data_IF_638097965236
#
_entry.id   IF_638097965236
#
_cell.length_a   1.000
_cell.length_b   1.000
_cell.length_c   1.000
_cell.angle_alpha   90.00
_cell.angle_beta   90.00
_cell.angle_gamma   90.00
#
_symmetry.space_group_name_H-M   'P 1'
#
loop_
_entity.id
_entity.type
_entity.pdbx_description
1 polymer ?
#
# COMPACT_ATOMS: atom_id res chain seq x y z
N UNK A 1 -13.40 -12.83 -0.56
CA UNK A 1 -12.55 -11.92 -0.50
C UNK A 1 -12.10 -12.23 0.86
N UNK A 2 -10.77 -12.37 1.46
CA UNK A 2 -10.42 -12.52 2.88
C UNK A 2 -11.22 -11.71 3.90
N UNK A 3 -11.67 -11.50 4.77
CA UNK A 3 -12.13 -10.76 5.47
C UNK A 3 -11.13 -10.79 6.83
N UNK A 4 -10.72 -9.17 7.26
CA UNK A 4 -9.78 -8.68 8.44
C UNK A 4 -10.53 -7.95 9.77
N UNK A 5 -9.90 -8.63 10.79
CA UNK A 5 -10.23 -8.10 11.46
C UNK A 5 -9.68 -6.71 12.57
N UNK A 6 -10.27 -5.57 12.54
CA UNK A 6 -9.66 -3.97 13.44
C UNK A 6 -10.24 -4.09 14.50
N UNK A 7 -9.51 -3.26 15.18
CA UNK A 7 -9.90 -2.50 16.74
C UNK A 7 -9.15 -1.12 16.17
N UNK A 8 -9.75 -0.11 16.18
CA UNK A 8 -9.47 0.76 15.93
C UNK A 8 -9.41 1.75 17.17
N UNK A 9 -9.07 2.44 17.39
CA UNK A 9 -8.83 3.74 18.16
C UNK A 9 -9.44 4.70 17.96
N UNK A 10 -10.57 5.16 18.40
CA UNK A 10 -11.81 5.93 17.79
C UNK A 10 -12.13 7.14 18.74
N UNK A 11 -12.14 8.36 18.38
CA UNK A 11 -12.56 9.56 19.09
C UNK A 11 -13.74 10.61 18.25
N UNK A 12 -14.11 11.39 18.96
CA UNK A 12 -15.53 12.32 18.38
C UNK A 12 -16.74 11.71 18.67
N UNK A 13 -17.00 10.54 19.30
CA UNK A 13 -18.19 9.71 19.40
C UNK A 13 -18.06 9.15 20.69
N UNK A 14 -19.67 9.50 20.79
CA UNK A 14 -20.01 9.10 22.43
C UNK A 14 -20.89 7.58 22.43
N UNK A 15 -21.05 6.44 23.29
CA UNK A 15 -21.18 5.51 23.31
C UNK A 15 -23.31 5.27 23.84
N UNK A 16 -23.37 6.54 24.20
CA UNK A 16 -24.99 7.53 24.12
C UNK A 16 -25.40 7.99 23.11
N UNK A 17 -24.53 8.29 22.07
CA UNK A 17 -25.12 8.63 20.69
C UNK A 17 -25.76 7.51 20.08
N UNK A 18 -26.79 7.01 20.49
CA UNK A 18 -27.60 6.48 20.11
C UNK A 18 -27.73 5.63 18.42
N UNK A 19 -27.81 6.72 18.24
CA UNK A 19 -28.01 6.97 16.15
C UNK A 19 -26.44 6.95 15.42
N UNK A 20 -25.87 7.02 16.30
CA UNK A 20 -24.76 7.08 15.24
C UNK A 20 -24.17 5.26 15.95
N UNK A 21 -24.23 5.25 17.09
CA UNK A 21 -23.60 3.64 17.60
C UNK A 21 -24.34 2.58 16.58
N UNK A 22 -26.04 2.86 16.49
CA UNK A 22 -26.94 2.06 15.69
C UNK A 22 -26.39 2.10 14.23
N UNK A 23 -26.33 2.97 13.60
CA UNK A 23 -25.35 2.98 12.17
C UNK A 23 -24.37 2.22 12.21
N UNK A 24 -23.57 1.99 13.20
CA UNK A 24 -22.47 1.90 12.28
C UNK A 24 -22.68 0.07 12.85
N UNK A 25 -23.21 0.00 14.25
CA UNK A 25 -23.70 -1.36 14.30
C UNK A 25 -24.41 -2.01 13.11
N UNK A 26 -25.73 -1.90 12.88
CA UNK A 26 -26.44 -1.76 11.47
C UNK A 26 -26.06 -2.45 10.53
N UNK A 27 -24.59 -1.25 10.11
CA UNK A 27 -24.28 -1.33 8.80
C UNK A 27 -22.79 -2.01 9.12
N UNK A 28 -22.19 -1.84 9.78
CA UNK A 28 -20.48 -2.48 9.63
C UNK A 28 -20.28 -3.70 10.91
N UNK A 29 -21.70 -4.21 11.65
CA UNK A 29 -21.50 -5.02 12.45
C UNK A 29 -20.21 -4.61 13.38
N UNK A 30 -20.23 -3.46 13.86
CA UNK A 30 -19.18 -2.40 14.41
C UNK A 30 -19.58 -2.83 16.24
N UNK A 31 -18.80 -2.99 17.22
CA UNK A 31 -18.70 -3.09 18.34
C UNK A 31 -17.93 -1.89 19.13
N UNK A 32 -18.93 -0.71 19.75
CA UNK A 32 -18.03 0.34 20.12
C UNK A 32 -17.82 0.09 21.79
N UNK A 33 -16.97 0.03 22.09
CA UNK A 33 -16.64 0.05 23.61
C UNK A 33 -15.50 1.06 24.36
N UNK A 34 -15.36 1.77 25.57
CA UNK A 34 -14.72 2.56 25.93
C UNK A 34 -14.07 1.85 27.41
N UNK A 35 -12.72 2.09 27.33
CA UNK A 35 -12.32 1.34 28.07
C UNK A 35 -11.07 2.51 28.97
N UNK A 36 -10.96 3.34 29.92
CA UNK A 36 -9.88 4.09 31.36
C UNK A 36 -10.05 5.37 29.79
N UNK A 37 -11.39 5.62 29.74
CA UNK A 37 -11.69 6.74 28.53
C UNK A 37 -11.23 7.01 27.13
N UNK A 38 -10.44 6.03 26.89
CA UNK A 38 -10.34 5.53 25.30
C UNK A 38 -11.45 4.75 24.88
N UNK A 39 -11.92 5.49 23.78
CA UNK A 39 -12.81 4.76 22.84
C UNK A 39 -12.07 3.96 21.76
N UNK A 40 -12.89 2.31 21.49
CA UNK A 40 -12.39 1.85 20.26
C UNK A 40 -13.61 0.79 19.55
N UNK A 41 -13.61 0.76 18.59
CA UNK A 41 -14.62 0.06 17.41
C UNK A 41 -14.12 -1.19 17.06
N UNK A 42 -14.52 -2.13 17.44
CA UNK A 42 -13.98 -3.94 16.58
C UNK A 42 -14.89 -3.92 15.41
N UNK A 43 -14.91 -3.66 14.54
CA UNK A 43 -15.44 -4.29 13.01
C UNK A 43 -14.31 -4.96 12.36
N UNK A 44 -15.04 -5.74 11.58
CA UNK A 44 -14.88 -7.07 10.46
C UNK A 44 -14.44 -5.96 9.19
N UNK A 45 -13.62 -6.41 8.11
CA UNK A 45 -13.68 -5.40 6.85
C UNK A 45 -13.30 -6.60 5.54
N UNK A 46 -14.09 -6.43 4.51
CA UNK A 46 -13.41 -7.62 3.51
C UNK A 46 -12.43 -6.68 2.46
N UNK A 47 -11.42 -7.39 1.80
CA UNK A 47 -10.87 -6.46 1.16
C UNK A 47 -10.01 -7.62 0.15
N UNK A 48 -9.09 -7.32 -0.96
CA UNK A 48 -7.74 -7.73 -1.38
C UNK A 48 -6.57 -8.17 -0.58
N UNK A 49 -6.38 -6.96 0.50
CA UNK A 49 -5.22 -7.12 1.61
C UNK A 49 -6.36 -6.29 2.91
N UNK A 50 -5.65 -6.19 4.12
CA UNK A 50 -5.79 -5.64 5.12
C UNK A 50 -6.16 -4.07 5.09
N UNK A 51 -5.21 -3.84 3.74
CA UNK A 51 -4.99 -1.96 3.61
C UNK A 51 -6.47 -1.69 3.21
N UNK A 52 -6.54 -2.29 1.79
CA UNK A 52 -7.59 -2.09 1.19
C UNK A 52 -9.45 -2.21 2.41
N UNK A 53 -9.18 -3.19 3.12
CA UNK A 53 -10.28 -3.46 3.91
C UNK A 53 -10.03 -2.66 5.00
N UNK A 54 -9.43 -1.80 5.41
CA UNK A 54 -9.17 -1.01 6.59
C UNK A 54 -10.15 0.26 5.84
N UNK A 55 -9.19 0.98 4.51
CA UNK A 55 -9.68 1.93 4.37
C UNK A 55 -11.40 2.08 3.66
N UNK A 56 -11.60 0.92 3.13
CA UNK A 56 -13.39 0.64 3.09
C UNK A 56 -13.95 0.89 4.31
N UNK A 57 -13.70 0.55 5.41
CA UNK A 57 -14.05 0.39 6.63
C UNK A 57 -13.98 1.64 6.88
N UNK A 58 -13.20 2.24 7.01
CA UNK A 58 -12.87 3.94 7.18
C UNK A 58 -13.60 5.10 6.97
N UNK A 59 -14.00 4.47 5.53
CA UNK A 59 -14.39 5.45 4.25
C UNK A 59 -16.24 5.30 4.75
N UNK A 60 -16.75 4.26 4.89
CA UNK A 60 -18.22 3.91 5.21
C UNK A 60 -18.61 4.69 7.12
N UNK A 61 -17.29 4.57 7.51
CA UNK A 61 -17.52 4.67 9.08
C UNK A 61 -17.75 6.63 9.15
N UNK A 62 -16.94 7.21 8.27
CA UNK A 62 -16.89 8.58 8.39
C UNK A 62 -18.51 9.04 7.51
N UNK A 63 -19.08 8.41 6.76
CA UNK A 63 -20.11 8.60 6.12
C UNK A 63 -21.50 8.35 7.64
N UNK A 64 -21.35 7.02 8.25
CA UNK A 64 -22.44 7.06 9.33
C UNK A 64 -22.31 7.78 10.48
N UNK A 65 -20.96 8.19 11.02
CA UNK A 65 -20.96 9.09 11.64
C UNK A 65 -20.06 10.39 11.37
N UNK A 66 -20.20 10.81 11.19
CA UNK A 66 -19.34 12.32 10.34
C UNK A 66 -18.15 12.85 11.56
N UNK A 67 -18.85 13.15 12.63
CA UNK A 67 -18.23 13.38 14.01
C UNK A 67 -16.72 12.64 14.30
N UNK A 68 -16.75 11.20 14.58
CA UNK A 68 -16.29 10.31 14.81
C UNK A 68 -14.85 9.99 13.80
N UNK A 69 -14.01 10.00 14.60
CA UNK A 69 -12.70 9.93 13.81
C UNK A 69 -11.52 8.45 14.17
N UNK A 70 -11.26 8.16 13.15
CA UNK A 70 -10.32 7.13 13.47
C UNK A 70 -8.93 7.47 13.70
N UNK A 71 -8.67 6.95 14.23
CA UNK A 71 -6.97 7.79 14.90
C UNK A 71 -5.76 6.76 14.64
N UNK A 72 -5.99 5.53 14.90
CA UNK A 72 -4.80 4.43 14.38
C UNK A 72 -5.96 3.01 15.11
N UNK A 73 -4.87 1.88 14.49
CA UNK A 73 -5.04 1.05 15.14
C UNK A 73 -4.92 0.87 16.84
N UNK A 74 -5.97 -0.20 17.43
CA UNK A 74 -5.07 -0.62 19.02
C UNK A 74 -3.83 -1.65 18.31
N UNK A 75 -3.18 -1.43 18.66
CA UNK A 75 -1.86 -3.06 18.46
C UNK A 75 -2.61 -3.78 20.45
N UNK A 76 -3.21 -5.17 19.63
CA UNK A 76 -3.40 -6.10 20.61
C UNK A 76 -2.64 -6.80 20.97
N UNK A 77 -1.57 -5.92 22.36
CA UNK A 77 -0.78 -6.53 23.27
C UNK A 77 -1.34 -7.32 24.04
N UNK A 78 -0.47 -8.70 24.14
CA UNK A 78 -0.77 -9.73 24.83
C UNK A 78 0.56 -9.84 25.88
N UNK A 79 0.24 -10.15 27.11
CA UNK A 79 1.42 -10.96 27.87
C UNK A 79 1.39 -12.57 28.07
N UNK A 80 1.94 -13.10 28.65
CA UNK A 80 2.27 -14.39 28.88
C UNK A 80 0.59 -15.25 29.43
N UNK A 81 -0.48 -14.34 30.52
CA UNK A 81 -1.47 -14.45 30.77
C UNK A 81 -2.06 -14.74 29.71
N UNK A 82 -2.56 -13.38 28.80
CA UNK A 82 -3.77 -13.22 28.12
C UNK A 82 -3.49 -14.48 26.52
N UNK A 83 -1.88 -14.97 26.63
CA UNK A 83 -1.94 -15.64 25.78
C UNK A 83 -2.28 -17.11 26.05
N UNK A 84 -2.29 -17.09 27.08
CA UNK A 84 -2.58 -18.73 27.98
C UNK A 84 -4.01 -18.75 28.18
N UNK A 85 -4.88 -17.85 28.25
CA UNK A 85 -6.08 -17.82 28.47
C UNK A 85 -7.06 -17.50 27.21
N UNK A 86 -6.34 -16.68 26.00
CA UNK A 86 -6.86 -16.93 24.56
C UNK A 86 -6.50 -18.56 24.09
N UNK A 87 -5.82 -19.16 24.43
CA UNK A 87 -5.31 -20.67 23.85
C UNK A 87 -6.15 -21.45 24.61
N UNK A 88 -6.54 -21.44 25.70
CA UNK A 88 -7.06 -22.61 26.81
C UNK A 88 -5.83 -23.19 27.66
N UNK A 89 -4.08 -22.63 27.26
CA UNK A 89 -3.51 -23.20 27.82
C UNK A 89 -3.17 -22.85 28.85
N UNK A 90 -2.05 -23.54 29.58
CA UNK A 90 -1.85 -23.25 30.85
C UNK A 90 -0.29 -21.84 30.63
N UNK A 91 -0.04 -20.64 31.79
CA UNK A 91 1.12 -20.24 31.68
C UNK A 91 2.42 -20.61 31.50
N UNK A 92 2.45 -21.68 32.03
CA UNK A 92 3.58 -22.78 32.19
C UNK A 92 3.75 -22.69 30.40
N UNK A 93 2.80 -23.75 29.89
CA UNK A 93 2.98 -23.84 28.24
C UNK A 93 3.64 -22.69 27.95
N UNK A 94 3.08 -21.18 28.37
CA UNK A 94 3.22 -20.49 27.02
C UNK A 94 4.67 -19.76 27.22
N UNK A 95 4.92 -20.27 28.47
CA UNK A 95 6.39 -19.51 29.14
C UNK A 95 7.38 -20.77 28.40
N UNK A 96 6.62 -21.98 28.04
CA UNK A 96 8.18 -22.89 27.53
C UNK A 96 8.58 -22.41 26.21
N UNK A 97 7.21 -22.17 25.04
CA UNK A 97 6.83 -21.82 24.10
C UNK A 97 8.08 -20.28 24.26
N UNK A 98 7.84 -19.44 24.71
CA UNK A 98 8.52 -18.29 25.05
C UNK A 98 10.01 -18.44 24.74
N UNK A 99 11.01 -19.28 25.90
CA UNK A 99 11.88 -19.76 26.25
C UNK A 99 12.41 -21.17 24.91
N UNK A 100 11.67 -20.91 23.77
CA UNK A 100 12.36 -22.07 22.94
C UNK A 100 12.41 -23.52 23.44
N UNK A 101 11.72 -24.07 24.58
CA UNK A 101 11.97 -25.44 24.72
C UNK A 101 11.01 -26.51 24.30
N UNK A 102 10.17 -25.82 23.49
CA UNK A 102 9.92 -26.99 22.61
C UNK A 102 10.06 -26.72 21.23
N UNK A 103 10.90 -27.88 20.51
CA UNK A 103 12.17 -27.34 19.49
C UNK A 103 11.11 -27.56 18.53
N UNK A 104 10.33 -26.15 18.08
CA UNK A 104 9.37 -26.11 16.77
C UNK A 104 9.97 -25.43 15.60
N UNK A 105 10.30 -25.80 14.64
CA UNK A 105 10.67 -25.50 13.56
C UNK A 105 11.16 -24.05 13.53
N UNK A 106 9.80 -23.16 14.21
CA UNK A 106 10.05 -21.39 13.65
C UNK A 106 9.70 -21.19 15.20
N UNK A 107 10.83 -20.51 15.71
CA UNK A 107 10.90 -20.08 17.02
C UNK A 107 10.01 -18.82 17.21
N UNK A 108 9.15 -18.96 18.41
CA UNK A 108 8.11 -17.60 19.17
C UNK A 108 8.78 -16.93 18.53
N UNK A 109 7.66 -15.71 18.49
CA UNK A 109 7.72 -14.49 18.14
C UNK A 109 8.69 -13.44 19.19
N UNK A 110 9.66 -12.36 18.92
CA UNK A 110 10.06 -11.28 19.62
C UNK A 110 9.17 -10.85 20.13
N UNK A 111 9.50 -10.18 21.45
CA UNK A 111 8.83 -9.33 22.21
C UNK A 111 8.52 -7.56 21.38
N UNK A 112 7.21 -7.34 21.08
CA UNK A 112 6.73 -6.18 21.04
C UNK A 112 7.82 -5.04 21.98
N UNK A 113 7.87 -5.32 23.62
CA UNK A 113 8.63 -4.47 24.53
C UNK A 113 8.23 -4.71 25.54
N UNK A 114 8.03 -3.79 27.04
CA UNK A 114 8.03 -4.12 28.01
C UNK A 114 7.18 -3.17 28.79
N UNK A 115 5.91 -3.83 29.27
CA UNK A 115 4.76 -3.05 30.44
C UNK A 115 5.53 -3.40 31.73
N UNK A 116 6.13 -2.66 32.27
CA UNK A 116 6.58 -2.74 33.79
C UNK A 116 7.84 -3.92 33.76
N UNK A 117 7.75 -5.26 34.26
CA UNK A 117 8.58 -6.02 34.10
C UNK A 117 8.17 -7.25 33.65
N UNK A 118 7.55 -6.73 32.61
CA UNK A 118 6.46 -8.02 31.77
C UNK A 118 6.91 -8.57 30.60
N UNK A 119 7.25 -8.67 29.36
CA UNK A 119 7.17 -8.41 27.98
C UNK A 119 5.96 -8.66 27.22
N UNK A 120 5.24 -8.23 26.45
CA UNK A 120 4.09 -7.57 25.55
C UNK A 120 4.57 -8.71 24.23
N UNK A 121 3.88 -8.92 23.09
CA UNK A 121 3.41 -9.03 22.07
C UNK A 121 2.80 -8.74 21.96
N UNK A 122 2.66 -8.99 20.24
CA UNK A 122 1.82 -8.56 19.34
C UNK A 122 0.65 -9.64 19.01
N UNK A 123 -0.92 -9.59 19.41
CA UNK A 123 -1.09 -11.15 19.42
C UNK A 123 -1.29 -11.15 17.92
N UNK A 124 -1.02 -10.24 16.80
CA UNK A 124 -1.48 -10.91 15.05
C UNK A 124 0.32 -11.71 14.57
N UNK A 125 1.04 -11.38 15.33
CA UNK A 125 2.14 -11.97 15.37
C UNK A 125 2.50 -13.66 16.08
N UNK A 126 1.82 -13.70 17.37
CA UNK A 126 1.96 -14.80 17.77
C UNK A 126 0.47 -15.70 17.41
N UNK A 127 -0.59 -14.93 16.88
CA UNK A 127 -1.59 -15.84 16.17
C UNK A 127 -0.86 -16.87 14.94
N UNK A 128 -0.08 -15.59 14.34
CA UNK A 128 0.32 -16.12 12.98
C UNK A 128 1.88 -17.60 13.37
N UNK A 129 2.05 -17.44 14.77
CA UNK A 129 3.00 -18.67 15.12
C UNK A 129 2.16 -19.61 15.51
N UNK A 130 1.04 -19.47 15.93
CA UNK A 130 0.60 -20.42 16.40
C UNK A 130 -0.42 -21.00 15.35
N UNK A 131 -0.97 -20.70 14.42
CA UNK A 131 -1.08 -20.97 13.48
C UNK A 131 -0.37 -22.03 12.94
N UNK A 132 0.94 -22.41 12.78
CA UNK A 132 2.07 -23.11 12.51
C UNK A 132 1.82 -24.10 13.26
N UNK A 133 1.07 -23.94 14.85
CA UNK A 133 0.71 -25.49 15.41
C UNK A 133 -0.61 -25.91 15.54
N UNK A 134 -1.41 -25.30 14.85
CA UNK A 134 -2.62 -25.45 14.60
C UNK A 134 -3.58 -24.90 16.01
N UNK A 135 -3.15 -24.07 16.79
CA UNK A 135 -4.04 -23.41 17.54
C UNK A 135 -4.56 -21.20 17.90
N UNK A 136 -4.51 -21.59 16.44
CA UNK A 136 -4.75 -20.21 15.82
C UNK A 136 -6.01 -19.34 16.42
N UNK A 137 -7.09 -18.22 16.45
CA UNK A 137 -8.08 -17.75 16.07
C UNK A 137 -8.73 -17.96 14.80
N UNK A 138 -8.29 -18.67 13.45
CA UNK A 138 -8.41 -18.34 12.51
C UNK A 138 -8.77 -17.15 11.68
N UNK A 139 -8.78 -15.90 12.36
CA UNK A 139 -9.30 -14.80 12.38
C UNK A 139 -7.96 -13.93 11.37
N UNK A 140 -8.24 -13.47 10.46
CA UNK A 140 -7.11 -12.46 9.86
C UNK A 140 -6.87 -11.28 10.41
N UNK A 141 -5.98 -10.78 10.86
CA UNK A 141 -5.06 -9.32 11.07
C UNK A 141 -4.30 -8.74 10.12
N UNK A 142 -4.14 -7.12 10.45
CA UNK A 142 -3.17 -7.14 9.76
C UNK A 142 -1.62 -7.51 10.31
N UNK A 143 -0.56 -7.92 9.27
CA UNK A 143 0.49 -7.68 9.45
C UNK A 143 0.81 -6.26 10.16
N UNK A 144 2.46 -6.77 10.57
CA UNK A 144 3.04 -5.41 11.24
C UNK A 144 3.08 -4.60 10.32
N UNK A 145 3.80 -4.92 8.42
CA UNK A 145 4.10 -3.90 7.51
C UNK A 145 2.76 -2.96 7.75
N UNK A 146 1.31 -3.93 7.06
CA UNK A 146 -0.39 -3.29 6.75
C UNK A 146 -0.38 -2.73 8.18
N UNK A 147 -0.17 -3.07 9.52
CA UNK A 147 -0.57 -2.02 9.97
C UNK A 147 0.04 -0.81 10.56
N UNK A 148 1.45 -0.58 10.37
CA UNK A 148 2.29 0.77 10.17
C UNK A 148 1.85 1.67 9.31
N UNK A 149 1.00 0.70 7.37
CA UNK A 149 0.58 1.30 6.48
C UNK A 149 -0.58 2.15 6.58
N UNK A 150 -1.55 1.13 7.16
CA UNK A 150 -3.28 1.72 7.74
C UNK A 150 -2.82 2.88 9.23
N UNK A 151 -2.18 2.79 9.55
CA UNK A 151 -1.77 3.77 11.03
C UNK A 151 -1.22 5.05 10.00
N UNK A 152 -0.62 5.08 9.20
CA UNK A 152 0.01 5.99 8.24
C UNK A 152 -1.14 6.70 7.85
N UNK A 153 -1.71 5.77 6.87
CA UNK A 153 -3.35 6.37 5.79
C UNK A 153 -3.85 7.25 7.10
N UNK A 154 -4.28 6.70 8.22
CA UNK A 154 -5.23 7.12 9.05
C UNK A 154 -5.12 8.52 9.43
N UNK A 155 -3.47 8.64 9.73
CA UNK A 155 -3.20 9.94 10.49
C UNK A 155 -2.50 10.90 9.30
N UNK A 156 -2.18 10.27 7.71
CA UNK A 156 -2.34 11.45 7.03
C UNK A 156 -3.61 11.60 6.12
N UNK A 157 -4.46 11.15 6.22
CA UNK A 157 -6.04 11.39 5.71
C UNK A 157 -5.77 9.92 4.38
N UNK A 158 -6.70 9.24 4.29
CA UNK A 158 -6.92 8.89 2.58
C UNK A 158 -6.95 10.10 1.99
N UNK A 159 -5.96 10.79 1.69
CA UNK A 159 -6.61 11.57 0.52
C UNK A 159 -6.68 10.57 -0.94
N UNK A 160 -7.83 11.02 -1.63
CA UNK A 160 -8.10 10.78 -2.89
C UNK A 160 -6.44 10.94 -3.64
N UNK A 161 -6.23 9.60 -3.91
CA UNK A 161 -4.81 10.29 -4.87
C UNK A 161 -5.96 10.43 -6.26
N UNK A 162 -5.87 12.23 -6.45
CA UNK A 162 -6.11 12.14 -7.94
C UNK A 162 -5.00 12.14 -9.34
N UNK A 163 -5.14 10.81 -9.70
CA UNK A 163 -4.09 10.81 -10.90
C UNK A 163 -4.77 11.39 -11.75
N UNK A 164 -4.12 12.16 -12.64
CA UNK A 164 -4.39 12.47 -14.06
C UNK A 164 -3.94 11.44 -14.83
N UNK A 165 -4.41 10.93 -15.77
CA UNK A 165 -3.79 10.13 -16.68
C UNK A 165 -3.61 10.46 -18.41
N UNK A 166 -2.44 10.94 -18.36
CA UNK A 166 -1.95 11.61 -20.10
C UNK A 166 -1.91 10.59 -20.48
N UNK A 167 -3.26 10.19 -21.25
CA UNK A 167 -3.37 8.94 -22.13
C UNK A 167 -3.83 9.59 -23.87
N UNK A 168 -3.13 10.83 -23.89
CA UNK A 168 -3.19 11.74 -25.19
C UNK A 168 -2.52 11.06 -26.60
N UNK A 169 -3.66 10.86 -27.28
CA UNK A 169 -3.04 10.34 -28.88
C UNK A 169 -3.51 11.24 -29.92
N UNK A 170 -3.02 12.29 -30.55
CA UNK A 170 -3.49 12.61 -32.07
C UNK A 170 -2.46 12.19 -33.17
N UNK A 171 -1.52 11.35 -33.44
CA UNK A 171 -0.45 10.82 -34.70
C UNK A 171 -0.36 9.50 -33.61
N UNK A 172 -0.37 8.27 -34.83
CA UNK A 172 0.26 6.97 -35.07
C UNK A 172 -0.77 6.18 -33.78
N UNK A 173 -0.84 4.24 -34.53
CA UNK A 173 -1.74 3.69 -34.22
C UNK A 173 -1.06 2.66 -32.82
N UNK A 174 -2.09 2.47 -31.85
CA UNK A 174 -1.91 2.28 -30.63
C UNK A 174 -2.81 2.71 -29.74
N UNK A 175 -3.90 3.63 -29.82
CA UNK A 175 -4.90 4.24 -29.25
C UNK A 175 -5.84 3.53 -28.44
N UNK A 176 -6.19 2.25 -28.74
CA UNK A 176 -6.73 1.00 -28.16
C UNK A 176 -6.03 0.57 -26.93
N UNK A 177 -4.63 0.30 -27.27
CA UNK A 177 -3.89 -0.38 -25.88
C UNK A 177 -3.91 0.24 -24.87
N UNK A 178 -3.02 1.68 -25.32
CA UNK A 178 -2.64 2.70 -24.04
C UNK A 178 -4.41 3.23 -23.10
N UNK A 179 -5.16 2.64 -24.08
CA UNK A 179 -6.95 3.00 -23.26
C UNK A 179 -6.48 1.80 -22.27
N UNK A 180 -6.76 0.72 -22.90
CA UNK A 180 -6.61 -0.61 -22.58
C UNK A 180 -5.96 -0.73 -20.73
N UNK A 181 -4.41 -0.27 -20.98
CA UNK A 181 -3.55 0.10 -20.66
C UNK A 181 -4.02 1.01 -19.42
N UNK A 182 -4.24 1.86 -19.51
CA UNK A 182 -4.85 3.18 -18.47
C UNK A 182 -5.85 2.40 -17.70
N UNK A 183 -7.03 1.81 -18.60
CA UNK A 183 -8.31 1.20 -17.64
C UNK A 183 -7.80 0.25 -16.59
N UNK A 184 -6.44 -0.73 -17.19
CA UNK A 184 -5.89 -1.99 -15.98
C UNK A 184 -5.09 -1.39 -15.16
N UNK A 185 -4.44 -0.37 -15.21
CA UNK A 185 -3.84 0.75 -13.99
C UNK A 185 -5.17 0.85 -13.37
N UNK A 186 -5.75 1.88 -13.44
CA UNK A 186 -6.55 2.19 -13.06
C UNK A 186 -7.73 0.94 -11.64
N UNK A 187 -7.44 0.10 -12.25
CA UNK A 187 -8.34 -1.00 -11.91
C UNK A 187 -7.02 -1.72 -10.73
N UNK A 188 -6.40 -1.78 -11.20
CA UNK A 188 -5.21 -2.25 -10.21
C UNK A 188 -4.69 -1.48 -9.31
N UNK A 189 -4.69 -0.01 -9.75
CA UNK A 189 -4.59 1.08 -8.75
C UNK A 189 -5.68 0.78 -7.49
N UNK A 190 -7.28 0.48 -7.80
CA UNK A 190 -8.40 0.32 -7.07
C UNK A 190 -8.29 -1.10 -6.04
N UNK A 191 -7.40 -2.27 -6.76
CA UNK A 191 -7.27 -3.55 -6.01
C UNK A 191 -6.21 -3.41 -5.29
N UNK A 192 -4.99 -2.85 -5.73
CA UNK A 192 -3.25 -3.05 -5.34
C UNK A 192 -2.97 -1.77 -4.84
N UNK A 193 -2.85 -1.94 -3.15
CA UNK A 193 -2.06 -0.34 -3.00
C UNK A 193 -0.73 -0.03 -3.21
N UNK A 194 -0.35 -0.99 -3.47
CA UNK A 194 1.33 -0.81 -3.70
C UNK A 194 1.49 0.69 -5.28
N UNK A 195 0.63 0.33 -5.75
CA UNK A 195 0.62 1.66 -6.75
C UNK A 195 0.08 2.46 -6.31
N UNK A 196 -0.51 3.20 -5.60
CA UNK A 196 -1.18 4.40 -4.71
C UNK A 196 -0.17 4.63 -3.49
N UNK A 197 0.92 3.62 -2.94
CA UNK A 197 1.79 3.91 -2.18
C UNK A 197 2.78 4.81 -2.51
N UNK A 198 3.14 4.00 -3.92
CA UNK A 198 4.17 4.45 -5.07
C UNK A 198 4.29 5.75 -5.62
N UNK A 199 2.86 6.02 -5.99
CA UNK A 199 2.61 7.52 -6.12
C UNK A 199 2.57 8.90 -4.92
N UNK A 200 2.19 8.35 -3.60
CA UNK A 200 2.62 9.11 -2.36
C UNK A 200 3.50 9.06 -1.95
N UNK A 201 4.68 8.44 -2.11
CA UNK A 201 5.71 8.27 -1.94
C UNK A 201 6.62 9.83 -2.90
N UNK A 202 6.40 10.00 -3.79
CA UNK A 202 6.33 10.81 -4.78
C UNK A 202 5.93 12.25 -5.29
N UNK A 203 5.88 12.79 -4.23
CA UNK A 203 5.36 14.34 -4.12
C UNK A 203 5.59 14.91 -5.54
N UNK A 204 7.03 14.77 -5.99
CA UNK A 204 7.28 15.89 -7.05
C UNK A 204 6.86 15.40 -8.33
N UNK A 205 6.04 14.71 -8.60
CA UNK A 205 4.56 14.58 -9.73
C UNK A 205 3.82 14.72 -9.79
N UNK A 206 3.59 15.90 -8.94
CA UNK A 206 2.29 16.22 -8.95
C UNK A 206 2.16 17.92 -9.75
N UNK A 207 0.93 17.83 -10.19
CA UNK A 207 0.59 19.02 -10.98
C UNK A 207 0.42 20.10 -10.61
N UNK A 208 0.22 21.37 -10.88
CA UNK A 208 0.13 22.85 -10.30
C UNK A 208 -1.31 22.46 -9.23
N UNK A 209 -2.29 21.81 -9.61
CA UNK A 209 -3.68 21.08 -9.17
C UNK A 209 -3.42 20.13 -8.17
N UNK A 210 -2.13 19.76 -7.89
CA UNK A 210 -1.95 18.66 -6.89
C UNK A 210 -2.33 17.06 -7.15
N UNK A 211 -2.71 16.81 -8.63
CA UNK A 211 -3.04 15.57 -9.01
C UNK A 211 -1.67 14.94 -9.52
N UNK A 212 -1.31 13.94 -9.08
CA UNK A 212 -0.39 12.86 -9.55
C UNK A 212 -0.65 12.73 -11.20
N UNK A 213 0.37 13.01 -12.09
CA UNK A 213 0.68 13.14 -13.41
C UNK A 213 1.12 11.26 -13.73
N UNK A 214 0.54 11.10 -14.30
CA UNK A 214 0.99 9.45 -14.97
C UNK A 214 1.31 9.36 -16.51
N UNK A 215 1.82 9.16 -17.06
CA UNK A 215 2.12 8.68 -18.51
C UNK A 215 2.10 7.89 -19.11
N UNK A 216 1.10 6.68 -19.51
CA UNK A 216 0.49 5.37 -19.79
C UNK A 216 1.11 5.82 -21.22
N UNK A 217 1.61 4.83 -21.28
CA UNK A 217 2.06 4.14 -22.86
C UNK A 217 2.17 2.38 -23.13
N UNK A 218 2.00 2.78 -24.02
CA UNK A 218 2.19 1.05 -24.92
C UNK A 218 3.60 0.35 -25.21
N UNK A 219 3.75 -0.94 -24.45
CA UNK A 219 5.31 -1.59 -24.63
C UNK A 219 5.98 -1.65 -26.23
N UNK A 220 4.73 -1.33 -27.42
CA UNK A 220 5.41 -1.16 -28.25
C UNK A 220 5.57 0.02 -29.12
N UNK A 221 4.76 1.33 -28.22
CA UNK A 221 5.62 2.76 -28.67
C UNK A 221 6.76 3.12 -28.68
N UNK A 222 6.69 3.90 -29.90
CA UNK A 222 8.64 4.26 -30.18
C UNK A 222 8.86 5.04 -28.63
N UNK A 223 10.10 4.98 -28.62
CA UNK A 223 10.56 5.41 -27.45
C UNK A 223 11.03 7.16 -27.63
N UNK A 224 11.53 7.33 -28.82
CA UNK A 224 11.59 8.32 -28.90
C UNK A 224 10.50 9.71 -29.13
N UNK A 225 9.03 8.93 -29.04
CA UNK A 225 8.20 9.96 -29.65
C UNK A 225 7.77 10.12 -27.88
N UNK A 226 7.51 9.03 -27.27
CA UNK A 226 7.85 8.72 -25.65
C UNK A 226 8.46 10.11 -25.16
N UNK A 227 9.94 9.76 -25.02
CA UNK A 227 10.64 10.90 -24.74
C UNK A 227 10.37 12.45 -24.88
N UNK A 228 9.86 12.64 -26.37
CA UNK A 228 9.64 13.60 -26.62
C UNK A 228 8.10 14.72 -25.66
N UNK A 229 7.83 13.71 -25.54
CA UNK A 229 6.25 14.08 -24.44
C UNK A 229 6.30 13.92 -22.78
N UNK A 230 7.03 12.93 -22.19
CA UNK A 230 7.99 13.36 -21.20
C UNK A 230 8.33 14.58 -20.90
N UNK A 231 9.29 15.14 -22.55
CA UNK A 231 9.58 16.72 -21.72
C UNK A 231 8.59 17.71 -21.58
N UNK A 232 7.42 17.69 -22.49
CA UNK A 232 6.60 18.57 -22.44
C UNK A 232 5.59 19.14 -20.92
N UNK A 233 5.72 18.28 -20.16
CA UNK A 233 5.42 18.34 -18.97
C UNK A 233 6.48 19.40 -18.21
N UNK A 234 7.65 19.65 -18.48
CA UNK A 234 8.41 19.88 -17.47
C UNK A 234 8.90 19.60 -16.54
N UNK A 235 8.40 18.84 -16.07
CA UNK A 235 8.39 18.56 -14.74
C UNK A 235 8.75 17.05 -14.23
N UNK A 236 9.25 16.37 -12.94
CA UNK A 236 9.13 14.60 -12.92
C UNK A 236 7.32 14.22 -13.13
N UNK A 237 7.40 13.06 -13.77
CA UNK A 237 6.53 12.46 -13.65
C UNK A 237 5.94 10.99 -13.51
N UNK A 238 5.26 10.07 -13.22
CA UNK A 238 5.27 8.76 -13.62
C UNK A 238 5.40 8.47 -14.69
N UNK A 239 6.20 7.70 -15.22
CA UNK A 239 5.67 6.81 -16.72
C UNK A 239 5.26 5.40 -15.76
N UNK A 240 4.83 5.44 -17.27
CA UNK A 240 3.44 3.67 -16.59
C UNK A 240 3.09 2.63 -18.06
N UNK A 241 3.91 1.48 -17.54
CA UNK A 241 2.95 0.57 -18.67
C UNK A 241 2.32 -0.59 -18.31
N UNK A 242 2.21 -1.74 -18.88
CA UNK A 242 1.89 -2.94 -18.38
C UNK A 242 2.86 -4.25 -19.87
N UNK A 243 3.93 -4.66 -19.30
CA UNK A 243 4.08 -5.87 -20.34
C UNK A 243 3.53 -7.45 -19.77
N UNK A 244 4.55 -8.13 -19.20
CA UNK A 244 4.06 -9.19 -18.18
C UNK A 244 3.07 -8.70 -16.56
N UNK A 245 3.49 -7.67 -16.44
CA UNK A 245 3.12 -7.19 -15.06
C UNK A 245 3.24 -5.28 -15.51
N UNK A 246 2.82 -4.63 -14.12
CA UNK A 246 2.55 -3.49 -13.98
C UNK A 246 4.46 -2.78 -13.88
N UNK A 247 4.40 -2.29 -14.85
CA UNK A 247 5.56 -1.07 -14.51
C UNK A 247 5.55 0.44 -14.56
N UNK A 248 6.15 1.08 -13.49
CA UNK A 248 5.58 2.08 -12.86
C UNK A 248 6.79 3.08 -12.66
N UNK A 249 7.68 4.22 -13.54
CA UNK A 249 8.88 4.68 -12.51
C UNK A 249 8.91 6.27 -13.10
N UNK A 250 9.32 6.77 -11.89
CA UNK A 250 9.44 8.02 -12.05
C UNK A 250 10.13 8.47 -12.88
N UNK A 251 9.82 9.50 -14.06
CA UNK A 251 10.94 10.05 -14.85
C UNK A 251 11.11 11.59 -14.85
N UNK A 252 12.57 11.86 -14.84
CA UNK A 252 12.75 13.44 -15.10
C UNK A 252 13.00 13.76 -16.67
N UNK A 253 12.71 14.70 -16.87
CA UNK A 253 13.33 14.97 -18.22
C UNK A 253 14.98 16.05 -18.00
N UNK A 254 14.80 16.53 -16.76
CA UNK A 254 16.30 16.97 -16.31
C UNK A 254 17.40 16.14 -16.72
N UNK A 255 18.42 16.67 -17.17
CA UNK A 255 19.52 15.82 -17.13
C UNK A 255 20.62 16.11 -15.96
N UNK A 256 21.08 15.54 -15.70
CA UNK A 256 22.33 15.71 -14.17
C UNK A 256 23.48 16.02 -15.31
N UNK A 257 24.24 17.42 -14.89
CA UNK A 257 25.32 17.38 -15.32
C UNK A 257 26.50 16.59 -14.73
N UNK A 258 26.97 16.34 -15.93
CA UNK A 258 28.13 15.43 -16.14
C UNK A 258 27.83 13.69 -16.32
N UNK A 259 26.79 13.41 -16.69
CA UNK A 259 26.08 12.12 -17.15
C UNK A 259 26.55 11.81 -18.26
N UNK A 260 26.41 10.26 -18.86
CA UNK A 260 27.12 9.75 -20.03
C UNK A 260 25.31 9.02 -20.13
N UNK A 261 24.74 9.63 -21.18
CA UNK A 261 23.28 8.50 -21.29
C UNK A 261 23.68 7.51 -22.21
N UNK A 262 22.85 6.72 -22.13
CA UNK A 262 22.79 5.28 -22.80
C UNK A 262 22.10 5.53 -24.01
N UNK A 263 22.22 5.60 -25.40
CA UNK A 263 21.61 5.90 -26.46
C UNK A 263 20.98 4.46 -26.97
N UNK A 264 19.44 4.81 -27.13
CA UNK A 264 18.89 3.83 -27.88
C UNK A 264 19.26 3.91 -28.96
N UNK A 265 18.77 2.43 -29.73
CA UNK A 265 19.00 2.18 -31.32
C UNK A 265 17.39 3.04 -31.63
N UNK A 266 17.91 3.89 -33.08
CA UNK A 266 16.71 4.21 -33.93
C UNK A 266 15.71 3.40 -33.89
N UNK A 267 14.15 4.07 -33.81
CA UNK A 267 13.47 3.09 -34.24
C UNK A 267 13.29 2.24 -32.74
N UNK A 268 13.52 2.42 -31.58
CA UNK A 268 13.46 1.54 -30.46
C UNK A 268 12.20 1.97 -29.38
N UNK A 269 11.26 0.56 -29.07
CA UNK A 269 10.71 0.66 -28.23
C UNK A 269 10.12 0.92 -27.11
N UNK A 270 9.15 1.28 -26.49
CA UNK A 270 9.51 1.27 -24.87
C UNK A 270 9.91 -0.29 -23.93
N UNK A 271 9.54 -1.24 -24.68
CA UNK A 271 10.27 -2.52 -24.76
C UNK A 271 11.70 -2.77 -24.51
N UNK A 272 12.16 -2.16 -25.60
CA UNK A 272 13.42 -2.02 -26.04
C UNK A 272 13.75 -1.13 -24.73
N UNK A 273 13.36 0.03 -24.22
CA UNK A 273 13.90 1.01 -23.78
C UNK A 273 13.54 0.29 -22.50
N UNK A 274 12.80 -0.49 -21.42
CA UNK A 274 12.72 -1.20 -20.31
C UNK A 274 13.59 -2.64 -20.42
N UNK A 275 14.02 -2.74 -21.24
CA UNK A 275 15.08 -4.37 -21.59
C UNK A 275 16.75 -2.98 -20.93
N UNK A 276 16.76 -2.25 -21.65
CA UNK A 276 18.21 -1.20 -21.26
C UNK A 276 18.26 -0.79 -19.92
N UNK A 277 16.95 -0.66 -19.22
CA UNK A 277 16.64 -0.03 -18.17
C UNK A 277 16.92 -1.17 -16.88
N UNK A 278 16.33 -2.13 -17.34
CA UNK A 278 17.33 -3.97 -16.94
C UNK A 278 18.70 -4.03 -16.81
N UNK A 279 19.12 -3.42 -17.61
CA UNK A 279 20.40 -3.68 -17.75
C UNK A 279 21.67 -3.27 -17.27
N UNK A 280 20.83 -1.43 -17.04
CA UNK A 280 21.87 -0.56 -16.92
C UNK A 280 20.52 0.35 -16.19
N UNK A 281 20.37 0.01 -14.67
CA UNK A 281 19.54 0.38 -13.91
C UNK A 281 20.09 2.00 -13.26
N UNK A 282 21.25 2.39 -13.02
CA UNK A 282 21.80 3.33 -12.54
C UNK A 282 22.36 4.70 -13.94
N UNK A 283 22.06 4.21 -15.12
CA UNK A 283 22.41 5.08 -16.21
C UNK A 283 20.86 6.27 -16.71
N UNK A 284 21.70 6.90 -17.24
CA UNK A 284 20.22 7.92 -18.24
C UNK A 284 20.55 7.40 -19.08
N UNK A 285 19.48 7.53 -19.99
CA UNK A 285 18.66 6.79 -21.44
C UNK A 285 18.53 7.96 -22.29
N UNK A 286 18.83 8.24 -23.62
CA UNK A 286 18.40 9.33 -24.55
C UNK A 286 17.95 8.54 -25.68
N UNK A 287 17.25 9.16 -26.54
CA UNK A 287 16.43 8.38 -27.86
C UNK A 287 16.39 9.48 -29.17
N UNK A 288 17.27 9.05 -30.05
CA UNK A 288 17.32 9.66 -31.21
C UNK A 288 18.55 10.87 -30.80
N UNK A 289 17.73 12.50 -32.12
CA UNK A 289 18.23 13.95 -32.48
C UNK A 289 17.72 14.58 -30.88
N UNK A 290 16.73 14.34 -30.11
CA UNK A 290 16.38 15.09 -28.59
C UNK A 290 16.99 14.19 -27.48
N UNK A 291 17.79 14.62 -27.68
CA UNK A 291 18.72 14.32 -26.16
C UNK A 291 18.24 14.46 -24.89
N UNK A 292 17.66 13.93 -24.36
CA UNK A 292 17.15 13.51 -22.86
C UNK A 292 17.94 12.60 -22.08
N UNK A 293 18.42 12.91 -20.96
CA UNK A 293 18.72 12.22 -20.01
C UNK A 293 17.76 11.66 -19.00
N UNK A 294 17.25 10.60 -19.02
CA UNK A 294 16.37 9.94 -17.77
C UNK A 294 17.07 9.44 -16.82
N UNK A 295 16.85 9.69 -15.68
CA UNK A 295 17.62 9.19 -14.06
C UNK A 295 16.28 9.19 -13.62
N UNK A 296 16.56 7.80 -13.35
CA UNK A 296 15.74 6.86 -12.59
C UNK A 296 15.95 7.96 -11.15
N UNK A 297 14.69 9.29 -10.92
CA UNK A 297 14.36 9.25 -9.16
C UNK A 297 13.28 8.30 -8.79
N UNK A 298 14.11 7.08 -7.92
CA UNK A 298 13.57 6.44 -7.41
C UNK A 298 13.45 5.16 -7.61
N UNK A 299 13.30 4.12 -6.86
CA UNK A 299 13.49 2.48 -7.76
C UNK A 299 12.16 1.82 -8.43
N UNK A 300 12.24 1.65 -9.41
CA UNK A 300 11.03 1.35 -10.29
C UNK A 300 10.22 0.56 -9.71
N UNK A 301 8.76 0.37 -9.54
CA UNK A 301 7.69 -0.30 -8.99
C UNK A 301 7.26 -1.51 -9.99
N UNK A 302 7.91 -2.41 -9.65
CA UNK A 302 7.17 -3.89 -10.53
C UNK A 302 6.30 -4.52 -9.80
N UNK A 303 5.26 -5.05 -10.18
CA UNK A 303 4.76 -6.35 -9.70
C UNK A 303 3.84 -7.21 -10.82
N UNK A 304 3.61 -8.35 -10.80
CA UNK A 304 2.98 -9.46 -11.63
C UNK A 304 1.55 -8.91 -11.00
N UNK A 305 0.37 -9.01 -11.99
CA UNK A 305 -1.00 -9.04 -11.70
C UNK A 305 -1.34 -10.43 -11.59
N UNK A 306 -1.85 -10.26 -10.16
CA UNK A 306 -2.32 -11.66 -9.88
C UNK A 306 -3.75 -12.14 -10.50
#
# INVERSE_FOLDING_TARGET
MPDYEFVFVVDGISLDDHAAVGALTDELDAVLSCSHGVHRMTVTGSGPDAVAAAGAVVARCRKLAPAMRVLRLDPDLVGVSDIAERTGRSRQNVTQWVRGQRRDVVPFPSPEGTVGRSLVWLWSEVNAWLRGIGLDDGEHRPTRAEATEIDWLLRHGVRPVRVSLDVDFDVLPGRDDTRRIAARLVEHARHTPRFIEYLLRHPQVRDARGRHTVVVCSPDDQADTVFRRLREHGRPVVFATITTGVFAQVISAVRHPGSTPVELPPGATVRDWLGLVALYPDREFSAGTDDLGAVAEGTPLEFTPR
#
